data_IF_150251217481
#
_entry.id   IF_150251217481
#
_cell.length_a   1.000
_cell.length_b   1.000
_cell.length_c   1.000
_cell.angle_alpha   90.00
_cell.angle_beta   90.00
_cell.angle_gamma   90.00
#
_symmetry.space_group_name_H-M   'P 1'
#
loop_
_entity.id
_entity.type
_entity.pdbx_description
1 polymer ?
#
# COMPACT_ATOMS: atom_id res chain seq x y z
N UNK A 1 12.06 15.84 35.57
CA UNK A 1 11.99 16.39 34.16
C UNK A 1 12.60 15.44 33.16
N UNK A 2 13.71 14.77 33.64
CA UNK A 2 14.30 13.72 32.32
C UNK A 2 13.74 12.57 31.83
N UNK A 3 12.26 12.19 32.88
CA UNK A 3 12.08 11.21 32.44
C UNK A 3 11.07 11.08 31.47
N UNK A 4 10.34 11.97 30.82
CA UNK A 4 9.47 12.27 30.06
C UNK A 4 9.80 12.19 28.94
N UNK A 5 11.21 13.27 28.52
CA UNK A 5 11.91 13.30 27.01
C UNK A 5 12.73 12.25 26.92
N UNK A 6 12.79 11.24 27.73
CA UNK A 6 13.77 9.76 27.43
C UNK A 6 12.68 8.73 27.17
N UNK A 7 11.61 8.79 27.44
CA UNK A 7 9.93 8.17 26.81
C UNK A 7 9.87 8.31 25.72
N UNK A 8 9.57 9.52 25.77
CA UNK A 8 9.06 10.30 23.87
C UNK A 8 10.60 9.68 22.43
N UNK A 9 11.91 9.85 23.48
CA UNK A 9 12.89 9.17 22.63
C UNK A 9 12.79 7.73 22.06
N UNK A 10 12.92 6.95 23.15
CA UNK A 10 11.99 5.63 22.81
C UNK A 10 11.30 5.51 21.54
N UNK A 11 9.85 5.84 22.30
CA UNK A 11 8.56 5.97 21.67
C UNK A 11 8.93 6.20 20.09
N UNK A 12 9.83 7.29 19.40
CA UNK A 12 9.64 7.64 18.55
C UNK A 12 11.23 6.55 17.65
N UNK A 13 12.18 6.08 18.71
CA UNK A 13 12.98 5.24 17.80
C UNK A 13 12.28 4.04 17.38
N UNK A 14 11.22 3.45 18.62
CA UNK A 14 10.76 2.55 18.06
C UNK A 14 9.66 2.52 17.03
N UNK A 15 8.67 3.60 16.59
CA UNK A 15 8.23 4.05 15.73
C UNK A 15 9.12 4.11 13.98
N UNK A 16 10.07 4.68 14.14
CA UNK A 16 11.17 4.96 13.33
C UNK A 16 11.58 3.64 13.01
N UNK A 17 11.94 2.79 13.33
CA UNK A 17 12.24 1.24 13.38
C UNK A 17 11.06 0.31 12.87
N UNK A 18 9.62 0.47 13.59
CA UNK A 18 8.97 0.40 12.29
C UNK A 18 8.47 0.42 11.25
N UNK A 19 8.63 1.83 10.70
CA UNK A 19 8.43 2.43 9.18
C UNK A 19 9.80 1.71 8.86
N UNK A 20 10.90 1.62 8.82
CA UNK A 20 12.12 1.37 8.25
C UNK A 20 11.63 -0.32 7.95
N UNK A 21 11.19 -1.19 8.82
CA UNK A 21 11.23 -2.63 8.87
C UNK A 21 10.06 -2.58 7.69
N UNK A 22 8.45 -1.86 7.65
CA UNK A 22 7.60 -1.89 6.91
C UNK A 22 8.71 -0.91 5.18
N UNK A 23 9.60 -0.59 5.19
CA UNK A 23 9.75 0.00 3.66
C UNK A 23 10.89 -0.94 3.47
N UNK A 24 11.52 -1.64 3.94
CA UNK A 24 12.15 -2.67 3.78
C UNK A 24 11.63 -3.91 3.36
N UNK A 25 9.84 -4.01 4.01
CA UNK A 25 9.08 -5.13 2.98
C UNK A 25 8.43 -4.67 1.89
N UNK A 26 7.95 -3.50 1.86
CA UNK A 26 7.37 -2.71 0.34
C UNK A 26 8.72 -2.95 -0.61
N UNK A 27 10.15 -3.07 -0.38
CA UNK A 27 11.25 -3.37 -1.36
C UNK A 27 11.25 -4.58 -1.55
N UNK A 28 10.75 -5.75 -0.95
CA UNK A 28 10.96 -7.28 -0.87
C UNK A 28 9.92 -7.33 -1.52
N UNK A 29 8.87 -6.85 -1.31
CA UNK A 29 7.21 -6.84 -2.67
C UNK A 29 7.78 -6.42 -4.05
N UNK A 30 8.31 -5.30 -3.92
CA UNK A 30 8.55 -4.98 -5.17
C UNK A 30 9.40 -6.16 -6.26
N UNK A 31 10.67 -6.57 -5.36
CA UNK A 31 10.93 -7.75 -6.07
C UNK A 31 10.28 -9.16 -6.43
N UNK A 32 9.35 -9.86 -5.29
CA UNK A 32 8.48 -10.49 -5.57
C UNK A 32 7.52 -10.65 -6.70
N UNK A 33 7.33 -9.07 -7.26
CA UNK A 33 6.21 -8.82 -7.94
C UNK A 33 6.98 -9.20 -9.28
N UNK A 34 8.58 -8.48 -9.04
CA UNK A 34 9.36 -8.56 -10.80
C UNK A 34 9.61 -9.94 -11.09
N UNK A 35 9.55 -11.02 -10.30
CA UNK A 35 9.35 -12.23 -10.07
C UNK A 35 8.70 -13.51 -10.45
N UNK A 36 7.44 -12.78 -10.56
CA UNK A 36 6.47 -13.20 -10.42
C UNK A 36 6.06 -14.37 -9.26
N UNK A 37 6.99 -13.89 -8.10
CA UNK A 37 6.93 -15.20 -6.84
C UNK A 37 5.75 -14.82 -5.71
N UNK A 38 4.99 -15.91 -6.32
CA UNK A 38 2.98 -15.69 -5.42
C UNK A 38 3.59 -16.34 -4.13
N UNK A 39 4.27 -17.22 -3.99
CA UNK A 39 4.58 -17.58 -2.52
C UNK A 39 4.91 -16.59 -1.58
N UNK A 40 6.37 -15.51 -2.02
CA UNK A 40 6.51 -15.05 -1.21
C UNK A 40 5.61 -13.95 -0.85
N UNK A 41 5.15 -13.19 -2.28
CA UNK A 41 3.71 -12.44 -1.97
C UNK A 41 3.16 -12.71 -0.61
N UNK A 42 2.19 -13.77 -0.23
CA UNK A 42 1.94 -14.05 0.51
C UNK A 42 1.90 -14.22 2.02
N UNK A 43 3.56 -14.54 2.25
CA UNK A 43 4.65 -14.30 2.92
C UNK A 43 4.96 -12.61 3.59
N UNK A 44 5.05 -11.73 2.56
CA UNK A 44 4.94 -10.78 2.53
C UNK A 44 3.72 -9.67 3.04
N UNK A 45 2.71 -10.18 2.72
CA UNK A 45 1.27 -9.76 3.07
C UNK A 45 1.44 -9.91 4.47
N UNK A 46 1.41 -11.09 5.47
CA UNK A 46 1.27 -11.32 6.28
C UNK A 46 2.63 -10.67 7.23
N UNK A 47 3.73 -10.15 6.60
CA UNK A 47 4.38 -9.40 7.37
C UNK A 47 3.63 -7.88 7.51
N UNK A 48 3.96 -7.34 6.04
CA UNK A 48 2.60 -5.69 6.40
C UNK A 48 1.40 -5.95 7.45
N UNK A 49 0.87 -6.90 7.19
CA UNK A 49 0.36 -6.96 8.41
C UNK A 49 0.18 -6.84 9.53
N UNK A 50 1.09 -7.63 10.20
CA UNK A 50 1.99 -7.85 11.07
C UNK A 50 2.35 -6.53 11.85
N UNK A 51 3.21 -5.68 10.75
CA UNK A 51 3.99 -4.43 10.89
C UNK A 51 2.77 -3.62 11.17
N UNK A 52 1.68 -3.36 10.75
CA UNK A 52 0.70 -2.44 10.54
C UNK A 52 0.22 -2.26 11.48
N UNK A 53 -0.56 -3.95 12.28
CA UNK A 53 -1.07 -3.26 13.68
C UNK A 53 0.21 -3.27 14.73
N UNK A 54 1.32 -3.53 14.49
CA UNK A 54 2.65 -3.15 15.55
C UNK A 54 2.19 -1.35 15.53
N UNK A 55 2.55 -1.29 14.74
CA UNK A 55 2.26 0.77 14.03
C UNK A 55 0.79 1.32 15.09
N UNK A 56 -0.03 0.62 14.53
CA UNK A 56 -1.08 0.99 14.94
C UNK A 56 -1.14 1.17 16.79
N UNK A 57 -0.57 -0.18 16.91
CA UNK A 57 -0.83 -0.48 18.79
C UNK A 57 0.24 0.66 19.62
N UNK A 58 1.01 0.78 18.73
CA UNK A 58 1.89 2.18 19.46
C UNK A 58 1.06 2.92 19.56
N UNK A 59 0.86 3.54 17.91
CA UNK A 59 0.61 5.20 17.79
C UNK A 59 -0.87 6.19 18.77
N UNK A 60 -0.62 5.13 20.02
CA UNK A 60 -1.83 5.67 21.34
C UNK A 60 -0.84 6.09 22.06
N UNK A 61 0.79 5.24 22.26
CA UNK A 61 1.47 5.42 23.00
C UNK A 61 2.33 6.47 22.92
N UNK A 62 2.44 6.73 21.67
CA UNK A 62 3.61 7.75 20.67
C UNK A 62 2.30 9.14 21.27
N UNK A 63 1.00 9.11 20.76
CA UNK A 63 0.34 10.32 21.15
C UNK A 63 0.47 10.69 22.52
N UNK A 64 0.41 9.59 23.35
CA UNK A 64 0.02 10.18 25.12
C UNK A 64 1.75 10.81 25.37
N UNK A 65 2.75 10.25 24.76
CA UNK A 65 3.82 10.13 24.97
C UNK A 65 4.22 12.16 24.46
N UNK A 66 3.88 12.38 23.64
CA UNK A 66 3.94 13.52 22.79
C UNK A 66 3.10 14.70 23.85
N UNK A 67 1.96 14.48 24.12
CA UNK A 67 1.05 15.28 24.92
C UNK A 67 1.50 14.99 26.43
N UNK A 68 2.23 14.20 26.92
CA UNK A 68 3.14 14.29 28.57
C UNK A 68 3.92 15.17 27.82
N UNK A 69 4.89 15.09 26.70
CA UNK A 69 5.81 16.00 26.56
C UNK A 69 5.51 17.75 26.45
N UNK A 70 4.63 17.84 25.50
CA UNK A 70 3.85 19.03 25.51
C UNK A 70 3.55 20.12 26.57
N UNK A 71 3.04 18.87 27.57
CA UNK A 71 2.31 19.57 28.67
C UNK A 71 3.20 20.12 29.67
N UNK A 72 4.52 18.90 29.81
CA UNK A 72 5.78 19.74 30.03
C UNK A 72 6.62 20.61 29.68
N UNK A 73 6.26 20.90 28.44
CA UNK A 73 7.11 22.20 27.99
C UNK A 73 6.16 24.05 28.27
N UNK A 74 5.43 23.46 27.91
CA UNK A 74 4.00 24.45 28.53
C UNK A 74 3.00 24.97 26.97
N UNK A 75 3.39 23.82 26.58
CA UNK A 75 2.37 24.05 25.30
C UNK A 75 1.44 22.89 25.37
N UNK A 76 0.03 23.28 24.43
CA UNK A 76 -1.54 22.59 24.31
C UNK A 76 -0.88 20.77 24.53
N UNK A 77 -2.04 20.32 25.06
CA UNK A 77 -2.05 18.83 25.30
C UNK A 77 -2.16 18.42 23.47
N UNK A 78 -2.66 19.12 22.75
CA UNK A 78 -2.93 19.12 21.29
C UNK A 78 -1.85 19.36 20.33
N UNK A 79 -0.90 19.72 21.29
CA UNK A 79 0.15 20.48 20.09
C UNK A 79 1.08 19.34 19.63
N UNK A 80 1.26 20.10 18.16
CA UNK A 80 2.14 18.04 17.47
C UNK A 80 3.41 18.14 17.83
N UNK A 81 4.21 17.15 17.32
CA UNK A 81 5.08 16.81 17.26
C UNK A 81 6.15 17.78 16.92
N UNK A 82 6.15 18.66 15.81
CA UNK A 82 6.61 19.65 14.81
C UNK A 82 6.71 20.81 15.35
N UNK A 83 5.43 21.02 16.11
CA UNK A 83 5.82 22.13 17.39
C UNK A 83 6.34 21.69 18.62
N UNK A 84 6.18 21.01 19.46
CA UNK A 84 6.92 20.35 20.08
C UNK A 84 8.87 20.39 20.04
N UNK A 85 8.93 20.05 18.68
CA UNK A 85 10.38 19.87 18.43
C UNK A 85 10.64 21.18 17.77
N UNK A 86 10.28 22.24 17.40
CA UNK A 86 10.33 23.30 17.45
C UNK A 86 10.64 24.20 18.70
N UNK A 87 9.80 24.30 19.55
CA UNK A 87 9.52 24.61 20.79
C UNK A 87 11.00 24.51 21.68
N UNK A 88 11.96 22.97 20.94
CA UNK A 88 12.84 22.26 22.05
C UNK A 88 13.92 22.68 21.23
N UNK A 89 13.71 22.93 20.00
CA UNK A 89 14.98 23.26 19.51
C UNK A 89 15.77 24.92 19.95
N UNK A 90 14.20 25.80 19.85
CA UNK A 90 14.60 26.94 20.39
C UNK A 90 15.51 27.28 21.65
N UNK A 91 15.06 25.93 22.58
CA UNK A 91 15.74 25.61 24.14
C UNK A 91 17.03 24.95 23.62
N UNK A 92 17.15 24.59 22.55
CA UNK A 92 18.94 24.16 21.96
C UNK A 92 18.52 22.91 22.24
N UNK A 93 17.87 22.19 21.60
CA UNK A 93 17.58 20.78 21.85
C UNK A 93 17.02 20.15 20.56
N UNK A 94 18.14 19.98 19.18
CA UNK A 94 17.97 19.71 18.16
C UNK A 94 17.50 18.61 17.87
N UNK A 95 18.18 17.76 18.68
CA UNK A 95 17.43 15.75 18.68
C UNK A 95 16.58 15.87 18.29
N UNK A 96 15.47 15.89 19.21
CA UNK A 96 13.80 15.67 18.59
C UNK A 96 13.33 16.59 16.69
N UNK A 97 13.71 17.37 16.75
CA UNK A 97 13.63 18.33 15.44
C UNK A 97 14.45 17.16 14.29
N UNK A 98 15.74 16.71 14.72
CA UNK A 98 16.29 15.52 13.89
C UNK A 98 15.18 14.36 13.28
N UNK A 99 14.82 13.88 15.08
CA UNK A 99 13.97 12.66 14.50
C UNK A 99 12.46 12.88 14.34
N UNK A 100 12.10 14.03 14.23
CA UNK A 100 10.65 14.02 13.62
C UNK A 100 10.73 14.31 11.63
N UNK A 101 12.00 15.00 11.37
CA UNK A 101 12.42 15.53 10.16
C UNK A 101 12.57 13.40 9.53
N UNK A 102 13.41 12.36 10.20
CA UNK A 102 13.66 11.08 10.23
C UNK A 102 12.15 10.63 9.83
N UNK A 103 11.50 10.70 10.63
CA UNK A 103 10.03 10.06 10.69
C UNK A 103 9.17 10.77 9.37
N UNK A 104 9.11 11.64 9.43
CA UNK A 104 8.80 12.08 7.75
C UNK A 104 9.13 11.57 6.81
N UNK A 105 10.56 11.31 6.36
CA UNK A 105 11.45 11.14 4.88
C UNK A 105 11.08 9.45 5.64
N UNK A 106 11.21 8.61 6.14
CA UNK A 106 10.81 7.29 5.96
C UNK A 106 9.30 7.46 6.06
N UNK A 107 8.25 8.08 6.41
CA UNK A 107 6.40 7.57 5.87
C UNK A 107 6.55 8.62 4.25
N UNK A 108 7.37 9.40 3.75
CA UNK A 108 7.26 9.56 2.71
C UNK A 108 7.98 8.48 1.81
N UNK A 109 9.00 7.72 2.19
CA UNK A 109 9.39 6.64 1.08
C UNK A 109 8.29 5.43 1.11
N UNK A 110 7.99 5.21 2.30
CA UNK A 110 6.88 4.07 2.41
C UNK A 110 5.15 4.22 1.44
N UNK A 111 5.34 5.79 1.08
CA UNK A 111 4.22 6.28 0.78
C UNK A 111 4.23 5.84 -0.73
N UNK A 112 5.93 6.36 -1.27
CA UNK A 112 6.02 6.28 -2.78
C UNK A 112 6.17 4.68 -2.72
N UNK A 113 6.91 3.22 -2.42
CA UNK A 113 7.09 2.24 -2.20
C UNK A 113 5.48 1.81 -2.56
N UNK A 114 4.38 2.06 -1.95
CA UNK A 114 3.28 1.49 -1.96
C UNK A 114 2.39 2.18 -2.90
N UNK A 115 2.91 3.18 -3.63
CA UNK A 115 2.37 4.03 -4.74
C UNK A 115 3.21 2.83 -5.68
N UNK A 116 4.25 2.52 -5.56
CA UNK A 116 4.97 1.92 -7.17
C UNK A 116 4.45 0.18 -7.16
N UNK A 117 4.40 -0.31 -6.21
CA UNK A 117 3.66 -1.47 -5.68
C UNK A 117 1.89 -1.97 -6.34
N UNK A 118 1.60 -0.73 -6.01
CA UNK A 118 0.20 -0.52 -6.37
C UNK A 118 -0.19 -0.29 -7.76
N UNK A 119 1.06 0.12 -8.73
CA UNK A 119 1.07 0.94 -10.33
C UNK A 119 0.88 -0.61 -10.51
N UNK A 120 2.04 -1.37 -10.38
CA UNK A 120 2.48 -2.52 -10.33
C UNK A 120 1.83 -4.12 -10.72
N UNK A 121 0.91 -3.77 -9.16
CA UNK A 121 -0.02 -4.79 -9.22
C UNK A 121 -1.56 -4.32 -10.47
N UNK A 122 -1.11 -3.39 -10.52
CA UNK A 122 -3.03 -2.91 -11.43
C UNK A 122 -2.10 -2.95 -12.69
N UNK A 123 -1.35 -2.80 -13.21
CA UNK A 123 -0.71 -3.35 -14.55
C UNK A 123 -0.32 -4.94 -14.97
N UNK A 124 -0.28 -5.85 -13.96
CA UNK A 124 -0.11 -6.80 -14.01
C UNK A 124 -1.12 -7.56 -14.15
N UNK A 125 -2.09 -7.39 -13.21
CA UNK A 125 -3.82 -7.71 -13.30
C UNK A 125 -4.48 -7.32 -14.48
N UNK A 126 -3.73 -6.17 -15.19
CA UNK A 126 -4.64 -5.48 -16.76
C UNK A 126 -3.88 -6.50 -17.81
N UNK A 127 -2.72 -7.03 -17.92
CA UNK A 127 -1.91 -8.51 -18.38
C UNK A 127 -2.43 -9.37 -18.44
N UNK A 128 -3.15 -9.71 -17.39
CA UNK A 128 -3.66 -11.36 -16.83
C UNK A 128 -4.43 -11.39 -17.58
N UNK A 129 -5.43 -10.41 -17.76
CA UNK A 129 -7.08 -9.98 -17.78
C UNK A 129 -7.04 -10.18 -19.67
N UNK A 130 -5.85 -9.13 -20.38
CA UNK A 130 -5.51 -9.17 -21.68
C UNK A 130 -5.08 -10.59 -21.99
N UNK A 131 -4.46 -11.20 -21.69
CA UNK A 131 -4.16 -12.84 -21.92
C UNK A 131 -5.20 -13.86 -22.00
N UNK A 132 -6.10 -13.32 -20.67
CA UNK A 132 -6.90 -14.54 -20.76
C UNK A 132 -8.00 -14.14 -21.78
N UNK A 133 -8.34 -13.21 -22.22
CA UNK A 133 -9.29 -12.72 -23.35
C UNK A 133 -9.10 -13.06 -24.62
N UNK A 134 -7.34 -12.82 -24.65
CA UNK A 134 -6.95 -13.43 -26.04
C UNK A 134 -6.90 -15.14 -25.85
N UNK A 135 -6.81 -15.77 -25.01
CA UNK A 135 -6.92 -17.01 -25.01
C UNK A 135 -8.19 -17.30 -25.11
N UNK A 136 -8.94 -16.82 -24.69
CA UNK A 136 -10.62 -17.22 -24.47
C UNK A 136 -11.22 -16.81 -25.84
N UNK A 137 -10.73 -15.65 -27.10
CA UNK A 137 -10.91 -15.70 -28.26
C UNK A 137 -10.11 -16.50 -28.97
N UNK A 138 -9.44 -17.39 -29.03
CA UNK A 138 -8.31 -18.47 -29.46
C UNK A 138 -9.14 -19.25 -29.89
N UNK A 139 -9.30 -19.88 -28.24
CA UNK A 139 -10.48 -21.26 -27.92
C UNK A 139 -12.08 -20.81 -29.30
N UNK A 140 -12.76 -19.47 -28.90
CA UNK A 140 -13.67 -19.48 -29.56
C UNK A 140 -13.74 -19.48 -30.96
N UNK A 141 -12.80 -18.93 -31.51
CA UNK A 141 -12.05 -18.95 -32.75
C UNK A 141 -11.77 -20.49 -33.22
N UNK A 142 -11.06 -21.36 -32.78
CA UNK A 142 -10.73 -22.43 -32.66
C UNK A 142 -11.53 -23.69 -32.82
N UNK A 143 -13.13 -23.16 -31.78
CA UNK A 143 -13.91 -24.14 -32.39
C UNK A 143 -14.83 -23.99 -33.28
N UNK A 144 -14.65 -22.47 -33.80
CA UNK A 144 -15.67 -22.28 -35.01
C UNK A 144 -15.10 -23.04 -36.16
N UNK A 145 -13.92 -23.58 -36.13
CA UNK A 145 -12.96 -24.54 -37.14
C UNK A 145 -12.90 -25.79 -37.03
N UNK A 146 -13.18 -26.17 -35.99
CA UNK A 146 -12.78 -27.78 -35.21
C UNK A 146 -13.89 -28.65 -35.24
N UNK A 147 -14.21 -29.83 -36.16
CA UNK A 147 -15.27 -30.79 -35.75
C UNK A 147 -16.71 -30.93 -36.05
N UNK A 148 -17.67 -30.13 -36.89
CA UNK A 148 -18.24 -30.99 -37.98
C UNK A 148 -18.72 -29.49 -39.10
N UNK A 149 -18.34 -29.78 -40.23
CA UNK A 149 -18.63 -29.21 -41.26
C UNK A 149 -20.35 -28.64 -41.39
N UNK A 150 -20.64 -27.63 -40.76
CA UNK A 150 -22.13 -27.11 -40.49
C UNK A 150 -22.28 -25.51 -40.06
N UNK A 151 -22.42 -24.48 -41.08
CA UNK A 151 -22.99 -22.91 -41.16
C UNK A 151 -24.15 -23.42 -40.52
N UNK A 152 -24.31 -23.22 -38.87
CA UNK A 152 -25.59 -22.71 -38.11
C UNK A 152 -25.86 -21.21 -38.46
N UNK A 153 -26.99 -21.70 -39.47
CA UNK A 153 -28.59 -21.06 -40.16
C UNK A 153 -28.51 -20.10 -38.91
N UNK A 154 -28.35 -19.07 -38.92
CA UNK A 154 -29.51 -17.46 -38.52
C UNK A 154 -30.30 -17.56 -39.34
N UNK A 155 -31.55 -18.09 -38.43
CA UNK A 155 -32.89 -17.72 -38.66
C UNK A 155 -33.12 -16.34 -38.49
N UNK A 156 -33.57 -16.13 -40.51
CA UNK A 156 -34.20 -14.73 -40.71
C UNK A 156 -35.32 -15.17 -40.36
N UNK A 157 -35.95 -14.42 -39.88
CA UNK A 157 -37.39 -14.78 -39.69
C UNK A 157 -38.10 -14.65 -41.03
N UNK A 158 -39.95 -14.70 -41.05
CA UNK A 158 -40.66 -15.23 -41.73
C UNK A 158 -40.42 -13.53 -42.80
N UNK A 159 -41.13 -13.65 -43.79
CA UNK A 159 -41.92 -12.58 -44.24
C UNK A 159 -42.38 -12.61 -45.75
N UNK A 160 -43.55 -13.41 -45.25
CA UNK A 160 -44.30 -12.98 -46.27
C UNK A 160 -44.39 -11.90 -47.45
N UNK A 161 -44.18 -12.89 -48.62
CA UNK A 161 -45.32 -11.61 -49.96
C UNK A 161 -45.99 -12.49 -51.34
N UNK A 162 -46.81 -12.42 -50.64
CA UNK A 162 -48.04 -12.61 -51.65
C UNK A 162 -48.11 -13.26 -53.12
N UNK A 163 -48.91 -14.40 -52.72
CA UNK A 163 -49.00 -15.13 -54.12
C UNK A 163 -50.48 -14.17 -54.22
N UNK A 164 -50.69 -13.49 -55.44
CA UNK A 164 -51.92 -13.04 -56.31
C UNK A 164 -51.43 -12.04 -57.09
N UNK A 165 -51.61 -11.91 -58.49
CA UNK A 165 -52.43 -12.79 -59.65
C UNK A 165 -52.17 -12.60 -60.97
#
# INVERSE_FOLDING_TARGET
>A
MNMDKTKLKKALSLQLQMFEELSAVFKQELRAMSEINLDAMAEINLRKEDIATRIVAHSEAVRQAISEAASSEGLSSEATLGELAACLAQKGNEELLVQHKALNIAAERIQQAAAANREIAERFAATVTNSLDLVTRLINQSNVYGASGGYLQRQTGAVMLNTEA
#
